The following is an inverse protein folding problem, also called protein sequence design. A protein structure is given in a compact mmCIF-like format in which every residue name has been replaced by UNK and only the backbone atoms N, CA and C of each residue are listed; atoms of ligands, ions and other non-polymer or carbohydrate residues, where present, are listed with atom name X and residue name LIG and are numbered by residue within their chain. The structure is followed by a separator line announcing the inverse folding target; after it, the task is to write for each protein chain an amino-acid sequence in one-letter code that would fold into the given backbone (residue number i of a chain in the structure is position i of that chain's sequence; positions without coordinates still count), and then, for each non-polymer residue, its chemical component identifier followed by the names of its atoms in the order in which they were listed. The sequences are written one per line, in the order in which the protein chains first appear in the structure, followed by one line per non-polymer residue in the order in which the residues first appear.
data_IF_393460049229
#
_entry.id   IF_393460049229
#
_cell.length_a   1.000
_cell.length_b   1.000
_cell.length_c   1.000
_cell.angle_alpha   90.00
_cell.angle_beta   90.00
_cell.angle_gamma   90.00
#
_symmetry.space_group_name_H-M   'P 1'
#
loop_
_entity.id
_entity.type
_entity.pdbx_description
1 polymer ?
#
# COMPACT_ATOMS: atom_id res chain seq x y z
N UNK A 1 46.26 -19.41 -15.31
CA UNK A 1 45.03 -19.32 -16.06
C UNK A 1 44.30 -19.10 -14.99
N UNK A 2 43.13 -17.34 -14.41
CA UNK A 2 42.68 -17.30 -13.51
C UNK A 2 41.70 -17.36 -14.18
N UNK A 3 40.68 -18.64 -14.27
CA UNK A 3 38.97 -18.28 -14.38
C UNK A 3 38.69 -17.02 -14.02
N UNK A 4 38.16 -16.22 -14.61
CA UNK A 4 37.57 -15.10 -13.77
C UNK A 4 36.00 -15.51 -13.50
N UNK A 5 35.91 -15.99 -12.16
CA UNK A 5 34.53 -16.08 -11.42
C UNK A 5 33.36 -14.74 -11.97
N UNK A 6 32.50 -15.49 -12.75
CA UNK A 6 31.20 -14.06 -13.11
C UNK A 6 31.41 -13.49 -11.76
N UNK A 7 31.03 -12.18 -11.81
CA UNK A 7 30.70 -11.14 -10.58
C UNK A 7 29.37 -11.35 -10.14
N UNK A 8 29.09 -11.89 -8.72
CA UNK A 8 27.68 -11.59 -8.48
C UNK A 8 26.83 -10.94 -9.20
N UNK A 9 25.96 -10.78 -10.23
CA UNK A 9 25.10 -10.25 -9.97
C UNK A 9 24.19 -9.36 -8.99
N UNK A 10 24.43 -8.43 -9.04
CA UNK A 10 23.54 -7.34 -7.65
C UNK A 10 22.64 -6.76 -8.86
N UNK A 11 21.43 -8.00 -7.80
CA UNK A 11 20.05 -7.57 -8.50
C UNK A 11 20.07 -6.38 -8.05
N UNK A 12 20.00 -5.41 -8.98
CA UNK A 12 19.14 -4.03 -8.66
C UNK A 12 17.60 -3.73 -8.14
N UNK A 13 17.58 -3.05 -7.33
CA UNK A 13 15.81 -3.09 -6.48
C UNK A 13 14.86 -3.11 -8.18
N UNK A 14 14.15 -4.22 -8.08
CA UNK A 14 12.67 -4.28 -8.78
C UNK A 14 11.42 -3.53 -8.30
N UNK A 15 10.97 -2.30 -9.36
CA UNK A 15 10.13 -1.61 -9.36
C UNK A 15 8.99 -2.57 -9.55
N UNK A 16 7.97 -2.74 -9.36
CA UNK A 16 6.72 -3.40 -9.31
C UNK A 16 5.19 -2.10 -9.38
N UNK A 17 4.30 -2.35 -10.08
CA UNK A 17 3.28 -1.75 -10.27
C UNK A 17 2.29 -2.65 -9.65
N UNK A 18 1.39 -1.96 -8.62
CA UNK A 18 0.21 -3.02 -7.76
C UNK A 18 -0.45 -2.62 -9.22
N UNK A 19 -1.19 -3.93 -9.13
CA UNK A 19 -2.63 -4.59 -10.22
C UNK A 19 -3.19 -4.99 -9.81
N UNK A 20 -3.20 -5.11 -8.47
CA UNK A 20 -4.83 -5.82 -7.50
C UNK A 20 -4.14 -6.10 -6.19
N UNK A 21 -4.92 -6.25 -5.12
CA UNK A 21 -4.62 -6.22 -3.45
C UNK A 21 -6.49 -6.11 -3.18
N UNK A 22 -6.28 -6.15 -1.65
CA UNK A 22 -7.10 -5.46 -0.64
C UNK A 22 -6.77 -5.15 0.18
N UNK A 23 -7.59 -4.15 1.32
CA UNK A 23 -7.32 -3.40 2.17
C UNK A 23 -9.14 -3.92 2.77
N UNK A 24 -8.67 -4.31 4.45
CA UNK A 24 -9.84 -4.10 5.76
C UNK A 24 -9.41 -3.06 6.38
N UNK A 25 -10.85 -1.82 6.53
CA UNK A 25 -10.38 -1.34 7.54
C UNK A 25 -11.34 -1.34 8.52
N UNK A 26 -10.85 -0.94 9.55
CA UNK A 26 -11.59 -1.29 10.63
C UNK A 26 -11.64 0.00 11.61
N UNK A 27 -12.93 0.80 11.88
CA UNK A 27 -12.79 1.85 12.59
C UNK A 27 -13.12 2.06 14.14
N UNK A 28 -12.39 2.31 15.00
CA UNK A 28 -12.19 2.06 16.57
C UNK A 28 -12.87 3.42 17.23
N UNK A 29 -13.31 3.12 18.15
CA UNK A 29 -13.80 4.19 18.89
C UNK A 29 -13.35 3.82 20.55
N UNK A 30 -12.42 4.86 21.72
CA UNK A 30 -12.25 3.97 22.78
C UNK A 30 -11.97 2.67 22.84
N UNK A 31 -11.30 2.14 21.88
CA UNK A 31 -10.60 0.58 21.45
C UNK A 31 -11.69 -0.50 21.72
N UNK A 32 -13.06 0.08 21.44
CA UNK A 32 -14.21 -0.81 20.55
C UNK A 32 -14.19 -0.61 19.15
N UNK A 33 -14.03 -1.57 18.39
CA UNK A 33 -14.61 -1.73 16.78
C UNK A 33 -15.81 -1.51 16.87
N UNK A 34 -16.40 -0.24 15.79
CA UNK A 34 -17.25 0.41 15.85
C UNK A 34 -17.73 0.72 14.02
N UNK A 35 -16.83 -0.09 13.13
CA UNK A 35 -17.04 -0.22 11.78
C UNK A 35 -16.09 -0.93 11.41
N UNK A 36 -16.33 -1.29 9.92
CA UNK A 36 -15.72 -2.42 8.78
C UNK A 36 -15.62 -1.67 7.21
N UNK A 37 -15.07 -1.84 6.62
CA UNK A 37 -15.24 -2.23 5.76
C UNK A 37 -14.55 -2.92 4.82
N UNK A 38 -14.56 -3.82 3.56
CA UNK A 38 -13.35 -4.37 2.84
C UNK A 38 -13.25 -3.78 1.23
N UNK A 39 -12.50 -3.58 0.72
CA UNK A 39 -12.14 -3.22 -0.72
C UNK A 39 -11.52 -3.48 -1.30
N UNK A 40 -11.49 -4.14 -2.47
CA UNK A 40 -10.38 -4.17 -3.34
C UNK A 40 -9.91 -3.20 -4.49
N UNK A 41 -8.82 -3.53 -5.30
CA UNK A 41 -8.47 -3.14 -6.44
C UNK A 41 -7.27 -1.86 -6.07
N UNK A 42 -6.99 -2.21 -5.39
CA UNK A 42 -5.52 -1.43 -4.78
C UNK A 42 -4.31 -1.05 -5.70
N UNK A 43 -4.09 -0.50 -6.10
CA UNK A 43 -2.89 0.03 -7.18
C UNK A 43 -1.73 1.28 -6.54
N UNK A 44 -0.80 1.62 -7.48
CA UNK A 44 0.13 2.37 -7.20
C UNK A 44 1.92 1.45 -7.42
N UNK A 45 2.66 1.74 -6.87
CA UNK A 45 4.16 1.38 -6.83
C UNK A 45 4.76 0.87 -5.95
N UNK A 46 5.43 -0.39 -5.77
CA UNK A 46 6.63 -0.71 -4.84
C UNK A 46 7.81 -0.85 -5.64
N UNK A 47 8.99 -0.87 -4.60
CA UNK A 47 10.51 -0.91 -5.05
C UNK A 47 11.06 -2.03 -3.76
N UNK A 48 11.26 -2.98 -4.24
CA UNK A 48 12.07 -4.33 -3.92
C UNK A 48 12.90 -4.74 -4.43
N UNK A 49 14.17 -4.63 -3.33
CA UNK A 49 15.15 -5.65 -3.18
C UNK A 49 15.08 -6.84 -2.64
N UNK A 50 15.03 -7.75 -2.92
CA UNK A 50 15.14 -8.94 -2.44
C UNK A 50 16.32 -9.79 -2.26
N UNK A 51 17.90 -9.25 -2.99
CA UNK A 51 18.80 -9.44 -2.63
C UNK A 51 19.24 -8.99 -1.60
N UNK A 52 19.07 -7.79 -1.35
CA UNK A 52 18.86 -6.71 0.16
C UNK A 52 18.13 -6.70 1.44
N UNK A 53 16.93 -7.57 0.91
CA UNK A 53 15.37 -8.08 1.50
C UNK A 53 15.45 -6.70 2.08
N UNK A 54 15.11 -6.05 1.29
CA UNK A 54 14.69 -4.74 2.00
C UNK A 54 13.28 -4.19 0.89
N UNK A 55 12.13 -3.91 1.76
CA UNK A 55 11.21 -2.68 0.72
C UNK A 55 11.93 -1.34 0.96
N UNK A 56 12.17 -0.92 -0.62
CA UNK A 56 12.56 0.26 -0.53
C UNK A 56 11.96 1.52 -1.02
N UNK A 57 10.82 1.09 -1.68
CA UNK A 57 10.19 2.37 -1.81
C UNK A 57 8.48 1.69 -1.81
N UNK A 58 7.65 3.00 -1.25
CA UNK A 58 5.93 2.48 -1.43
C UNK A 58 5.56 3.24 -1.39
N UNK A 59 4.40 2.94 -2.36
CA UNK A 59 3.14 4.41 -2.93
C UNK A 59 1.82 3.13 -3.01
N UNK A 60 0.77 3.37 -2.48
CA UNK A 60 -0.78 2.48 -2.50
C UNK A 60 -1.61 3.23 -2.51
N UNK A 61 -2.59 3.07 -3.46
CA UNK A 61 -3.48 3.80 -3.51
C UNK A 61 -4.46 2.95 -3.41
N UNK A 62 -5.44 3.39 -2.15
CA UNK A 62 -6.62 2.68 -2.01
C UNK A 62 -7.63 2.78 -2.81
N UNK A 63 -9.26 1.78 -3.22
CA UNK A 63 -10.04 2.24 -3.91
C UNK A 63 -10.63 3.81 -3.40
N UNK A 64 -11.14 4.31 -4.30
CA UNK A 64 -12.15 5.84 -4.06
C UNK A 64 -13.69 5.23 -3.49
N UNK A 65 -14.25 6.35 -2.60
CA UNK A 65 -14.83 6.08 -2.10
C UNK A 65 -16.00 4.67 -0.88
N UNK A 66 -14.66 4.09 -0.20
CA UNK A 66 -15.17 3.11 0.70
C UNK A 66 -16.12 3.66 1.76
N UNK A 67 -17.25 3.24 1.49
CA UNK A 67 -18.54 3.28 2.69
C UNK A 67 -18.26 2.72 3.80
N UNK A 68 -18.12 2.93 5.26
CA UNK A 68 -18.30 2.19 6.49
C UNK A 68 -19.41 2.94 6.81
N UNK A 69 -20.55 1.93 7.34
CA UNK A 69 -21.49 1.94 8.66
C UNK A 69 -21.30 1.57 9.78
N UNK A 70 -21.22 2.75 10.76
CA UNK A 70 -20.62 2.54 12.16
C UNK A 70 -22.12 2.15 12.59
N UNK A 71 -21.96 0.95 13.93
CA UNK A 71 -22.87 0.41 14.41
C UNK A 71 -23.04 1.03 15.43
N UNK A 72 -22.72 2.80 15.73
CA UNK A 72 -23.05 3.51 16.87
C UNK A 72 -22.42 4.58 16.07
N UNK A 73 -23.38 6.07 16.45
CA UNK A 73 -22.84 7.26 15.59
C UNK A 73 -21.59 7.90 16.17
N UNK A 74 -20.75 8.52 15.72
CA UNK A 74 -19.36 9.57 16.09
C UNK A 74 -19.74 10.55 15.78
N UNK A 75 -19.13 11.63 16.42
CA UNK A 75 -19.40 12.90 15.44
C UNK A 75 -20.50 13.40 15.20
N UNK A 76 -22.23 12.78 15.50
CA UNK A 76 -23.27 12.75 15.10
C UNK A 76 -23.40 12.42 13.42
N UNK A 77 -22.73 11.13 13.01
CA UNK A 77 -22.16 10.78 12.05
C UNK A 77 -22.47 8.87 12.10
N UNK A 78 -23.47 8.69 11.59
CA UNK A 78 -23.60 6.62 11.71
C UNK A 78 -22.39 6.22 10.25
N UNK A 79 -22.27 7.05 9.20
CA UNK A 79 -21.85 6.71 7.95
C UNK A 79 -20.24 7.29 7.81
N UNK A 80 -19.61 6.70 7.21
CA UNK A 80 -18.26 6.93 7.17
C UNK A 80 -17.65 6.59 5.57
N UNK A 81 -17.71 7.92 4.64
CA UNK A 81 -16.98 7.18 3.40
C UNK A 81 -15.14 7.93 3.25
N UNK A 82 -14.22 7.05 3.23
CA UNK A 82 -13.26 7.45 2.72
C UNK A 82 -13.30 7.75 1.57
N UNK A 83 -13.08 8.72 0.72
CA UNK A 83 -13.12 9.42 -0.51
C UNK A 83 -12.01 8.88 -1.30
N UNK A 84 -10.92 9.11 -0.71
CA UNK A 84 -9.74 8.93 -1.63
C UNK A 84 -8.31 8.65 -0.42
N UNK A 85 -7.39 7.90 -0.37
CA UNK A 85 -6.23 7.26 0.50
C UNK A 85 -5.20 7.28 0.20
N UNK A 86 -4.36 7.60 0.00
CA UNK A 86 -3.18 7.24 -0.81
C UNK A 86 -1.65 6.66 0.74
N UNK A 87 -1.15 5.55 0.82
CA UNK A 87 -0.14 5.84 1.70
C UNK A 87 1.25 6.05 0.61
N UNK A 88 2.02 6.66 1.34
CA UNK A 88 3.27 6.81 0.30
C UNK A 88 4.59 6.66 1.25
N UNK A 89 5.56 6.51 1.04
CA UNK A 89 6.66 7.05 1.50
C UNK A 89 7.13 8.56 1.86
N UNK A 90 7.82 8.24 3.08
CA UNK A 90 8.20 10.11 3.51
C UNK A 90 9.16 10.05 2.94
N UNK A 91 9.67 11.23 3.40
CA UNK A 91 11.07 11.71 3.04
C UNK A 91 11.72 11.14 4.67
N UNK A 92 13.13 10.59 3.92
CA UNK A 92 13.75 9.90 4.88
C UNK A 92 13.02 8.47 5.02
N UNK A 93 12.44 7.90 4.61
CA UNK A 93 11.81 6.12 4.74
C UNK A 93 12.70 5.04 4.22
N UNK A 94 13.30 4.60 5.09
CA UNK A 94 14.19 3.68 5.60
C UNK A 94 13.43 2.12 5.29
N UNK A 95 13.83 1.07 4.98
CA UNK A 95 13.02 -0.13 5.49
C UNK A 95 14.54 -0.91 6.57
N UNK A 96 14.55 -1.87 7.08
CA UNK A 96 15.24 -2.59 8.41
C UNK A 96 14.44 -4.10 8.35
N UNK A 97 15.56 -5.37 7.81
CA UNK A 97 14.85 -6.45 7.72
C UNK A 97 15.19 -7.09 9.56
N UNK A 98 13.87 -8.00 9.75
CA UNK A 98 13.28 -8.00 10.92
C UNK A 98 13.24 -9.70 11.03
N UNK A 99 13.07 -10.52 9.68
CA UNK A 99 13.35 -11.90 9.45
C UNK A 99 13.31 -11.92 8.21
N UNK A 100 13.99 -13.76 7.98
CA UNK A 100 14.47 -14.30 6.67
C UNK A 100 14.09 -15.31 7.20
N UNK A 101 13.26 -15.88 5.64
CA UNK A 101 12.67 -17.20 5.47
C UNK A 101 12.95 -17.47 4.19
N UNK A 102 13.22 -19.20 3.42
CA UNK A 102 13.95 -19.17 2.32
C UNK A 102 12.76 -18.37 0.78
N UNK A 103 11.69 -18.20 1.39
CA UNK A 103 10.70 -17.35 0.04
C UNK A 103 9.68 -16.17 0.51
N UNK A 104 10.58 -15.45 2.08
CA UNK A 104 9.92 -14.31 2.07
C UNK A 104 10.09 -13.44 3.11
N UNK A 105 10.39 -12.30 3.88
CA UNK A 105 11.14 -11.83 4.28
C UNK A 105 10.01 -10.30 4.95
N UNK A 106 10.42 -10.47 6.38
CA UNK A 106 9.86 -9.15 7.02
C UNK A 106 10.76 -8.60 7.59
N UNK A 107 10.47 -6.77 6.91
CA UNK A 107 10.85 -5.86 7.19
C UNK A 107 10.04 -4.77 7.91
N UNK A 108 10.73 -3.78 9.15
CA UNK A 108 10.20 -2.37 9.27
C UNK A 108 10.63 -1.72 8.77
N UNK A 109 9.28 -0.64 7.74
CA UNK A 109 9.83 0.07 7.05
C UNK A 109 8.81 1.44 7.99
N UNK A 110 10.14 2.95 7.20
CA UNK A 110 8.75 4.01 8.14
C UNK A 110 10.11 5.23 7.69
N UNK A 111 9.50 6.33 7.65
CA UNK A 111 8.20 6.78 7.78
C UNK A 111 7.46 6.84 6.41
N UNK A 112 5.85 6.84 6.46
CA UNK A 112 5.25 6.84 5.60
C UNK A 112 4.12 8.14 5.76
N UNK A 113 3.48 8.80 4.86
CA UNK A 113 2.52 9.01 4.73
C UNK A 113 1.70 9.26 4.35
N UNK A 114 0.04 9.45 4.92
CA UNK A 114 -1.31 8.70 4.36
C UNK A 114 -2.19 10.28 4.10
N UNK A 115 -2.43 10.63 2.82
CA UNK A 115 -3.03 11.34 2.19
C UNK A 115 -4.36 11.43 1.60
N UNK A 116 -5.24 11.86 2.19
CA UNK A 116 -6.66 11.84 1.13
C UNK A 116 -7.52 12.41 1.72
N UNK A 117 -8.82 11.74 1.36
CA UNK A 117 -10.10 12.81 1.99
C UNK A 117 -11.31 11.55 2.64
N UNK A 118 -11.95 12.47 3.45
CA UNK A 118 -13.72 11.20 4.09
C UNK A 118 -14.41 12.38 4.37
N UNK A 119 -15.21 11.90 4.31
CA UNK A 119 -16.93 12.14 4.01
C UNK A 119 -17.66 11.31 5.25
N UNK A 120 -18.96 12.48 6.01
CA UNK A 120 -19.39 11.99 7.12
C UNK A 120 -21.12 11.96 6.64
N UNK A 121 -22.24 11.11 6.84
CA UNK A 121 -23.21 11.02 6.69
C UNK A 121 -24.40 10.83 7.60
N UNK A 122 -25.28 11.04 8.39
CA UNK A 122 -25.99 10.97 9.46
C UNK A 122 -27.30 10.37 8.13
N UNK A 123 -27.55 9.32 9.00
CA UNK A 123 -28.80 8.68 7.78
C UNK A 123 -29.84 8.20 8.78
N UNK A 124 -29.52 8.20 9.97
CA UNK A 124 -30.84 7.40 11.17
C UNK A 124 -31.27 8.60 12.15
N UNK A 125 -30.69 9.99 12.07
CA UNK A 125 -31.12 10.86 12.92
C UNK A 125 -32.45 11.50 12.19
N UNK A 126 -33.42 12.30 13.06
CA UNK A 126 -34.32 13.38 12.43
C UNK A 126 -34.16 14.55 13.72
N UNK A 127 -33.55 15.51 13.09
CA UNK A 127 -33.56 15.94 11.29
C UNK A 127 -32.05 15.26 11.53
N UNK A 128 -31.64 14.76 9.91
CA UNK A 128 -29.89 14.18 9.99
C UNK A 128 -29.31 15.41 10.24
N UNK A 129 -27.87 15.35 10.68
CA UNK A 129 -26.79 16.09 10.59
C UNK A 129 -26.96 16.45 9.47
N UNK A 130 -26.10 17.89 9.03
CA UNK A 130 -25.52 17.99 7.83
C UNK A 130 -24.57 17.64 7.26
N UNK A 131 -24.61 16.36 6.21
CA UNK A 131 -23.40 15.60 5.68
C UNK A 131 -21.84 16.73 5.58
N UNK A 132 -20.79 15.92 5.97
CA UNK A 132 -19.26 16.58 5.65
C UNK A 132 -18.96 16.06 4.56
N UNK A 133 -17.86 16.80 3.57
CA UNK A 133 -17.15 15.93 2.33
C UNK A 133 -16.19 16.77 2.45
N UNK A 134 -14.97 16.02 1.74
CA UNK A 134 -13.34 16.50 1.08
C UNK A 134 -12.71 16.80 2.63
N UNK A 135 -13.15 16.37 3.76
CA UNK A 135 -12.24 16.59 4.72
C UNK A 135 -10.97 15.90 5.02
N UNK A 136 -9.62 16.61 4.88
CA UNK A 136 -8.75 16.30 4.53
C UNK A 136 -7.99 15.07 5.51
N UNK A 137 -7.35 13.85 5.31
CA UNK A 137 -6.54 13.13 5.94
C UNK A 137 -4.75 13.38 5.48
N UNK A 138 -4.53 13.72 6.75
CA UNK A 138 -3.38 14.04 6.54
C UNK A 138 -2.28 12.96 8.13
N UNK A 139 -2.08 12.01 7.97
CA UNK A 139 -1.46 10.85 8.91
C UNK A 139 -0.01 10.87 8.89
N UNK A 140 0.84 11.30 9.23
CA UNK A 140 1.91 10.41 9.27
C UNK A 140 1.88 8.74 10.35
N UNK A 141 2.59 8.19 9.13
CA UNK A 141 2.54 6.46 10.41
C UNK A 141 4.28 6.06 10.15
N UNK A 142 4.55 6.54 11.61
CA UNK A 142 6.48 6.37 11.95
C UNK A 142 6.87 4.99 11.44
N UNK A 143 6.41 4.17 11.78
CA UNK A 143 6.91 2.67 10.98
C UNK A 143 5.41 1.59 10.43
N UNK A 144 6.45 0.77 9.74
CA UNK A 144 5.12 -0.61 9.75
C UNK A 144 5.47 -1.82 9.98
N UNK A 145 5.07 -2.74 9.56
CA UNK A 145 6.11 -3.53 9.80
C UNK A 145 5.24 -4.89 8.28
N UNK A 146 6.10 -4.88 7.38
CA UNK A 146 5.55 -5.62 6.06
C UNK A 146 6.26 -6.99 6.11
N UNK A 147 5.44 -7.83 5.46
CA UNK A 147 5.61 -9.35 5.17
C UNK A 147 5.54 -9.01 3.84
N UNK A 148 7.24 -9.89 3.12
CA UNK A 148 6.87 -10.27 1.63
C UNK A 148 7.30 -11.93 1.45
N UNK A 149 6.58 -11.47 0.25
CA UNK A 149 6.30 -13.15 -0.09
C UNK A 149 6.15 -13.10 -1.96
N UNK A 150 5.74 -14.31 -2.12
CA UNK A 150 5.54 -15.03 -3.42
C UNK A 150 3.70 -14.52 -3.76
N UNK A 151 3.16 -15.12 -2.33
CA UNK A 151 1.84 -14.97 -2.36
C UNK A 151 1.39 -15.00 -1.17
N UNK A 152 0.91 -13.88 -0.48
CA UNK A 152 0.61 -12.46 -0.91
C UNK A 152 1.82 -11.84 -1.50
N UNK A 153 2.39 -11.14 -2.15
CA UNK A 153 3.45 -10.09 -2.36
C UNK A 153 3.93 -9.19 -1.10
N UNK A 154 2.88 -8.55 -0.61
CA UNK A 154 2.68 -7.21 -0.02
C UNK A 154 1.79 -7.89 1.43
N UNK A 155 2.21 -7.71 2.87
CA UNK A 155 0.89 -7.69 3.87
C UNK A 155 1.90 -6.52 4.45
N UNK A 156 0.76 -6.15 5.50
CA UNK A 156 1.11 -4.93 6.09
C UNK A 156 -0.19 -4.78 7.31
N UNK A 157 -0.34 -4.60 8.44
CA UNK A 157 -1.33 -5.33 9.09
C UNK A 157 -1.11 -3.96 10.19
N UNK A 158 -2.40 -3.28 10.47
CA UNK A 158 -2.45 -2.65 11.40
C UNK A 158 -2.32 -1.10 10.82
N UNK A 159 -2.20 -0.28 9.71
CA UNK A 159 -1.50 0.87 9.52
C UNK A 159 -2.62 2.01 9.79
N UNK A 160 -2.17 2.59 10.81
CA UNK A 160 -2.99 3.92 11.03
C UNK A 160 -3.22 4.67 9.83
N UNK A 161 -4.48 4.48 9.02
CA UNK A 161 -4.98 5.71 8.23
C UNK A 161 -5.21 7.12 8.51
N UNK A 162 -6.12 7.37 10.11
CA UNK A 162 -6.12 8.10 10.04
C UNK A 162 -6.11 8.22 11.78
N UNK A 163 -6.19 9.38 12.78
CA UNK A 163 -6.65 9.31 13.70
C UNK A 163 -7.38 10.82 14.42
N UNK A 164 -8.50 10.84 14.89
CA UNK A 164 -9.50 12.04 14.95
C UNK A 164 -9.84 12.43 16.42
N UNK A 165 -9.05 13.22 16.89
CA UNK A 165 -9.51 14.21 18.50
C UNK A 165 -10.96 13.95 18.49
N UNK A 166 -11.17 12.89 19.96
CA UNK A 166 -12.54 12.62 19.93
C UNK A 166 -13.22 14.42 20.24
N UNK A 167 -12.86 15.24 20.91
CA UNK A 167 -13.15 15.82 21.68
C UNK A 167 -13.89 17.39 20.41
N UNK A 168 -13.14 17.09 19.88
CA UNK A 168 -13.28 17.95 18.14
C UNK A 168 -14.93 17.64 17.71
N UNK A 169 -14.83 16.60 18.07
CA UNK A 169 -16.56 16.19 17.58
C UNK A 169 -17.52 15.89 18.33
N UNK A 170 -17.37 16.53 19.78
CA UNK A 170 -18.13 15.86 20.73
C UNK A 170 -18.31 14.88 21.82
N UNK A 171 -17.46 13.99 21.68
CA UNK A 171 -17.05 12.21 21.82
C UNK A 171 -15.84 12.53 22.66
N UNK A 172 -15.80 11.75 23.68
CA UNK A 172 -15.06 11.46 24.94
C UNK A 172 -14.05 10.98 24.36
N UNK A 173 -14.12 9.76 23.19
CA UNK A 173 -12.84 9.25 22.98
C UNK A 173 -12.43 9.36 21.60
N UNK A 174 -11.13 9.09 21.21
CA UNK A 174 -10.54 9.37 19.67
C UNK A 174 -11.48 8.30 18.79
N UNK A 175 -11.58 8.76 17.55
CA UNK A 175 -11.77 7.82 16.81
C UNK A 175 -10.06 7.21 15.85
N UNK A 176 -10.25 5.89 15.63
CA UNK A 176 -8.95 5.35 14.96
C UNK A 176 -9.34 4.34 14.04
N UNK A 177 -8.97 4.99 13.27
CA UNK A 177 -9.22 4.26 11.90
C UNK A 177 -7.49 3.24 11.40
N UNK A 178 -7.57 1.66 11.16
CA UNK A 178 -6.37 0.78 10.74
C UNK A 178 -7.06 -0.01 9.36
N UNK A 179 -6.30 0.18 8.71
CA UNK A 179 -5.94 -0.65 7.19
C UNK A 179 -4.94 -1.60 7.75
N UNK A 180 -5.41 -3.13 6.97
CA UNK A 180 -4.93 -3.86 6.99
C UNK A 180 -5.21 -4.23 5.82
N UNK A 181 -3.68 -3.96 4.93
CA UNK A 181 -3.56 -4.11 3.31
C UNK A 181 -2.78 -5.42 3.05
N UNK A 182 -3.11 -5.69 1.54
CA UNK A 182 -2.49 -7.29 1.02
C UNK A 182 -2.48 -6.69 -0.50
N UNK A 183 -1.07 -7.10 -0.80
CA UNK A 183 -1.01 -6.75 -2.31
C UNK A 183 -1.02 -8.20 -2.79
N UNK A 184 -1.91 -8.43 -3.69
CA UNK A 184 -1.80 -10.21 -4.80
C UNK A 184 -1.56 -10.24 -5.67
N UNK A 185 -1.32 -8.96 -6.53
CA UNK A 185 -1.10 -9.00 -7.95
C UNK A 185 0.19 -7.51 -8.13
N UNK A 186 1.29 -7.64 -8.43
CA UNK A 186 2.02 -6.91 -9.55
C UNK A 186 2.53 -7.30 -10.64
N UNK A 187 3.13 -5.74 -10.93
CA UNK A 187 3.54 -6.07 -12.76
C UNK A 187 5.00 -5.63 -12.13
N UNK A 188 5.86 -6.23 -12.87
CA UNK A 188 7.49 -5.70 -12.85
C UNK A 188 7.65 -4.70 -13.90
N UNK A 189 7.92 -3.41 -13.74
CA UNK A 189 8.09 -2.21 -14.37
C UNK A 189 9.74 -2.82 -15.09
N UNK A 190 9.97 -2.97 -16.78
CA UNK A 190 10.40 -3.29 -17.62
C UNK A 190 11.89 -2.60 -17.14
N UNK A 191 13.49 -2.81 -16.66
CA UNK A 191 14.14 -1.94 -16.96
C UNK A 191 14.58 -1.81 -18.21
N UNK A 192 14.46 -0.41 -18.68
CA UNK A 192 15.38 -0.35 -19.80
C UNK A 192 16.15 -1.02 -20.42
N UNK A 193 17.28 -1.43 -19.91
CA UNK A 193 18.68 -2.55 -20.35
C UNK A 193 17.80 -4.12 -20.86
N UNK A 194 16.77 -4.25 -19.78
CA UNK A 194 16.26 -5.38 -20.59
C UNK A 194 15.51 -5.38 -21.83
N UNK A 195 14.71 -4.18 -22.08
CA UNK A 195 14.24 -3.87 -23.19
C UNK A 195 15.13 -4.06 -24.76
N UNK A 196 15.93 -3.18 -24.30
CA UNK A 196 17.19 -2.71 -25.39
C UNK A 196 17.96 -4.47 -25.36
N UNK A 197 18.08 -5.08 -24.93
CA UNK A 197 18.95 -6.12 -25.22
C UNK A 197 17.99 -7.48 -25.90
N UNK A 198 16.59 -7.41 -25.34
CA UNK A 198 15.80 -8.16 -26.16
C UNK A 198 15.44 -7.69 -27.44
N UNK A 199 15.56 -6.40 -27.40
CA UNK A 199 15.61 -5.66 -28.89
C UNK A 199 16.67 -5.94 -29.85
N UNK A 200 17.55 -5.91 -29.63
CA UNK A 200 19.19 -6.70 -30.22
C UNK A 200 19.31 -8.01 -30.60
N UNK A 201 18.40 -9.11 -29.23
CA UNK A 201 18.65 -10.00 -29.83
C UNK A 201 17.98 -10.30 -30.63
N UNK A 202 16.70 -9.83 -30.64
CA UNK A 202 15.22 -10.30 -32.11
C UNK A 202 16.30 -9.49 -33.55
N UNK A 203 16.91 -8.11 -33.86
CA UNK A 203 17.36 -7.63 -34.85
C UNK A 203 18.70 -8.83 -34.95
N UNK A 204 19.73 -9.60 -34.46
CA UNK A 204 20.42 -10.39 -34.97
C UNK A 204 19.86 -11.75 -35.00
N UNK A 205 18.78 -12.25 -34.31
CA UNK A 205 18.55 -13.55 -35.06
C UNK A 205 17.45 -13.38 -36.37
N UNK A 206 17.24 -12.29 -36.31
CA UNK A 206 16.22 -11.94 -38.07
C UNK A 206 17.20 -12.10 -38.92
N UNK A 207 18.56 -11.44 -38.74
CA UNK A 207 19.49 -11.49 -39.56
C UNK A 207 20.33 -12.70 -40.07
N UNK A 208 19.97 -14.37 -39.09
CA UNK A 208 20.74 -15.46 -39.34
C UNK A 208 19.61 -16.16 -40.15
N UNK A 209 19.09 -15.71 -41.50
CA UNK A 209 18.17 -16.63 -42.00
C UNK A 209 19.32 -17.21 -43.58
N UNK A 210 19.20 -18.81 -42.89
CA UNK A 210 19.82 -19.62 -43.87
C UNK A 210 19.37 -19.05 -45.64
N UNK A 211 20.14 -18.61 -46.05
CA UNK A 211 19.70 -18.86 -47.35
C UNK A 211 20.20 -19.79 -48.06
N UNK A 212 18.94 -20.73 -48.48
CA UNK A 212 18.51 -21.88 -48.81
C UNK A 212 18.67 -21.77 -50.72
N UNK A 213 19.62 -22.13 -51.23
CA UNK A 213 20.20 -22.79 -52.29
C UNK A 213 18.96 -22.93 -53.48
#
# INVERSE_FOLDING_TARGET
MILGLPSAASAVPIVYNVAGGTVVISVYAGGIQIGSAIAAGLTGQLTIDTAGQSLDAIDITLPSNIALNLSQSYGGYDQVIIESANLSDAVGYNSVLLSSEPASFTTSGGPLDVVGSWSGVDTVNSPPNSPVSGIPIAYQVPTITAVLSDSPILTMNSVTLNSLAGPAFGETTDLVILANITVNSVVAVPEPGTALLVGLGLVLVARIRPSRN
#
